data_IF_061967714854
#
_entry.id   IF_061967714854
#
_cell.length_a   1.000
_cell.length_b   1.000
_cell.length_c   1.000
_cell.angle_alpha   90.00
_cell.angle_beta   90.00
_cell.angle_gamma   90.00
#
_symmetry.space_group_name_H-M   'P 1'
#
loop_
_entity.id
_entity.type
_entity.pdbx_description
1 polymer ?
#
# COMPACT_ATOMS: atom_id res chain seq x y z
N UNK A 1 9.26 -32.27 -0.43
CA UNK A 1 8.77 -30.95 -0.89
C UNK A 1 10.22 -30.33 -1.77
N UNK A 2 10.10 -29.95 -2.84
CA UNK A 2 11.53 -28.97 -3.64
C UNK A 2 11.21 -28.11 -3.66
N UNK A 3 12.25 -27.47 -2.71
CA UNK A 3 12.41 -25.80 -2.11
C UNK A 3 12.61 -25.14 -3.87
N UNK A 4 13.41 -25.47 -4.48
CA UNK A 4 13.19 -24.78 -6.02
C UNK A 4 12.58 -24.48 -6.38
N UNK A 5 11.18 -25.40 -6.69
CA UNK A 5 9.94 -24.95 -7.21
C UNK A 5 9.11 -24.42 -6.40
N UNK A 6 8.99 -24.35 -4.82
CA UNK A 6 8.48 -23.65 -4.21
C UNK A 6 8.80 -21.59 -4.38
N UNK A 7 10.38 -21.71 -4.43
CA UNK A 7 10.84 -20.18 -4.46
C UNK A 7 10.31 -19.88 -6.06
N UNK A 8 10.38 -20.37 -7.19
CA UNK A 8 9.32 -20.60 -8.26
C UNK A 8 7.84 -20.15 -8.05
N UNK A 9 7.15 -20.79 -7.35
CA UNK A 9 5.81 -20.45 -7.13
C UNK A 9 6.18 -19.39 -6.45
N UNK A 10 6.33 -18.79 -5.15
CA UNK A 10 6.53 -17.74 -4.03
C UNK A 10 6.61 -16.51 -5.19
N UNK A 11 7.66 -16.64 -6.26
CA UNK A 11 8.46 -15.20 -6.97
C UNK A 11 7.15 -15.15 -8.20
N UNK A 12 6.41 -15.94 -8.65
CA UNK A 12 5.32 -16.22 -10.17
C UNK A 12 4.30 -15.24 -8.84
N UNK A 13 3.63 -15.51 -7.34
CA UNK A 13 2.83 -14.80 -6.91
C UNK A 13 3.06 -13.09 -6.41
N UNK A 14 4.42 -12.89 -6.45
CA UNK A 14 5.17 -11.45 -5.96
C UNK A 14 5.47 -11.03 -7.21
N UNK A 15 5.25 -11.09 -8.31
CA UNK A 15 5.52 -10.73 -9.56
C UNK A 15 3.89 -10.26 -9.70
N UNK A 16 2.86 -10.90 -9.88
CA UNK A 16 1.39 -10.92 -9.85
C UNK A 16 1.38 -9.60 -8.85
N UNK A 17 1.36 -10.02 -8.06
CA UNK A 17 1.49 -8.90 -6.43
C UNK A 17 1.95 -7.81 -6.83
N UNK A 18 3.17 -7.56 -7.23
CA UNK A 18 3.74 -6.03 -7.94
C UNK A 18 2.88 -5.53 -8.98
N UNK A 19 2.32 -6.57 -10.00
CA UNK A 19 1.68 -6.15 -11.29
C UNK A 19 0.04 -5.81 -11.00
N UNK A 20 -0.53 -5.84 -9.84
CA UNK A 20 -1.72 -5.52 -9.36
C UNK A 20 -1.26 -4.44 -8.48
N UNK A 21 -0.24 -3.65 -7.96
CA UNK A 21 0.05 -2.90 -6.94
C UNK A 21 0.64 -1.87 -7.86
N UNK A 22 1.08 -2.15 -9.06
CA UNK A 22 1.75 -1.15 -9.85
C UNK A 22 -0.05 -0.37 -10.66
N UNK A 23 -0.58 -0.94 -11.44
CA UNK A 23 -1.87 -1.28 -11.51
C UNK A 23 -2.89 0.01 -10.62
N UNK A 24 -3.20 -0.53 -9.43
CA UNK A 24 -3.69 0.35 -8.35
C UNK A 24 -2.96 1.69 -8.60
N UNK A 25 -1.63 1.51 -8.18
CA UNK A 25 -0.85 3.28 -8.08
C UNK A 25 -1.16 3.76 -9.61
N UNK A 26 -1.39 3.25 -10.49
CA UNK A 26 -1.63 3.61 -12.39
C UNK A 26 -3.25 4.67 -11.97
N UNK A 27 -3.82 3.72 -11.50
CA UNK A 27 -5.04 4.04 -11.28
C UNK A 27 -5.83 4.82 -10.39
N UNK A 28 -5.00 5.26 -9.41
CA UNK A 28 -5.29 6.01 -8.16
C UNK A 28 -4.50 7.42 -8.61
N UNK A 29 -3.20 7.55 -9.69
CA UNK A 29 -2.60 8.20 -9.94
C UNK A 29 -2.55 10.00 -9.48
N UNK A 30 -4.24 10.30 -9.58
CA UNK A 30 -4.53 11.27 -9.29
C UNK A 30 -5.88 11.72 -8.39
N UNK A 31 -5.65 10.66 -6.81
CA UNK A 31 -6.70 10.77 -5.98
C UNK A 31 -5.20 10.31 -4.89
N UNK A 32 -5.88 10.73 -3.53
CA UNK A 32 -5.42 11.10 -2.42
C UNK A 32 -4.98 10.05 -2.23
N UNK A 33 -4.97 8.60 -3.13
CA UNK A 33 -5.13 7.33 -2.47
C UNK A 33 -3.05 7.04 -3.54
N UNK A 34 -3.12 7.77 -4.04
CA UNK A 34 -1.69 7.42 -5.04
C UNK A 34 0.20 7.83 -3.85
N UNK A 35 -0.37 8.10 -2.82
CA UNK A 35 1.37 8.15 -1.80
C UNK A 35 0.96 6.71 -1.22
N UNK A 36 -0.03 6.05 -0.53
CA UNK A 36 -0.82 5.01 -0.38
C UNK A 36 -0.21 3.76 -1.17
N UNK A 37 -0.88 3.95 -2.40
CA UNK A 37 0.01 2.93 -2.99
C UNK A 37 1.08 2.97 -3.45
N UNK A 38 1.82 4.11 -3.38
CA UNK A 38 3.08 4.23 -3.82
C UNK A 38 4.29 3.53 -2.87
N UNK A 39 3.44 3.82 -1.71
CA UNK A 39 4.39 3.10 -0.18
C UNK A 39 4.14 1.90 -0.21
N UNK A 40 3.08 0.91 -1.00
CA UNK A 40 3.36 -0.50 -0.79
C UNK A 40 3.73 -1.35 -2.17
N UNK A 41 4.01 -0.24 -3.22
CA UNK A 41 4.81 -0.58 -4.13
C UNK A 41 6.21 -0.50 -3.72
N UNK A 42 6.44 0.76 -3.28
CA UNK A 42 8.11 0.47 -2.79
C UNK A 42 8.08 -0.68 -1.78
N UNK A 43 7.63 -0.79 -0.72
CA UNK A 43 7.56 -2.26 0.29
C UNK A 43 7.86 -2.99 -0.29
N UNK A 44 7.23 -3.85 -1.66
CA UNK A 44 7.03 -4.98 -2.06
C UNK A 44 8.58 -4.98 -2.93
N UNK A 45 8.88 -3.72 -3.35
CA UNK A 45 10.14 -3.68 -4.52
C UNK A 45 11.49 -4.08 -3.50
N UNK A 46 11.31 -3.31 -2.99
CA UNK A 46 12.37 -3.86 -1.84
C UNK A 46 12.60 -5.28 -1.11
N UNK A 47 11.41 -5.54 -0.54
CA UNK A 47 10.77 -7.36 -0.43
C UNK A 47 11.70 -7.71 -1.10
N UNK A 48 11.30 -7.84 -2.48
CA UNK A 48 11.50 -8.27 -3.69
C UNK A 48 12.91 -8.91 -3.88
N UNK A 49 13.71 -7.51 -3.53
CA UNK A 49 15.56 -7.48 -3.27
C UNK A 49 15.80 -8.12 -2.13
N UNK A 50 15.56 -8.02 -1.26
CA UNK A 50 15.62 -9.02 0.35
C UNK A 50 15.79 -10.25 -0.43
N UNK A 51 14.10 -10.69 -0.99
CA UNK A 51 13.82 -12.20 -1.22
C UNK A 51 15.36 -12.60 -1.94
N UNK A 52 15.32 -11.95 -3.03
CA UNK A 52 16.04 -12.20 -4.37
C UNK A 52 17.96 -12.23 -3.40
N UNK A 53 18.06 -11.57 -2.68
CA UNK A 53 19.61 -12.24 -1.91
C UNK A 53 19.44 -13.37 -1.30
N UNK A 54 18.22 -13.37 -0.60
CA UNK A 54 18.37 -14.55 0.33
C UNK A 54 18.06 -15.67 -0.54
N UNK A 55 17.50 -16.13 -2.15
CA UNK A 55 17.55 -17.08 -2.87
C UNK A 55 18.82 -17.19 -3.75
N UNK A 56 19.83 -16.12 -3.40
CA UNK A 56 21.36 -16.85 -3.93
C UNK A 56 22.68 -16.83 -2.93
N UNK A 57 22.04 -16.22 -1.42
CA UNK A 57 22.92 -16.36 -0.61
C UNK A 57 22.65 -17.86 0.65
N UNK A 58 21.86 -18.59 0.25
CA UNK A 58 21.60 -19.59 0.74
C UNK A 58 20.76 -19.22 2.01
N UNK A 59 19.49 -18.01 2.29
CA UNK A 59 19.05 -18.39 3.52
C UNK A 59 19.55 -17.68 4.91
N UNK A 60 20.43 -16.42 4.36
CA UNK A 60 20.65 -16.16 6.02
C UNK A 60 20.12 -15.31 6.93
N UNK A 61 20.44 -15.76 8.25
CA UNK A 61 18.98 -15.62 9.18
C UNK A 61 19.00 -14.13 9.29
N UNK A 62 19.68 -13.36 9.32
CA UNK A 62 19.78 -12.03 9.29
C UNK A 62 19.14 -11.44 8.59
N UNK A 63 18.65 -11.89 6.92
CA UNK A 63 17.97 -11.40 6.27
C UNK A 63 16.95 -12.16 5.80
N UNK A 64 16.59 -13.18 6.88
CA UNK A 64 15.40 -13.89 7.10
C UNK A 64 14.62 -12.88 8.11
N UNK A 65 15.51 -12.31 9.08
CA UNK A 65 14.35 -11.45 9.90
C UNK A 65 14.04 -10.34 9.34
N UNK A 66 14.86 -9.98 8.60
CA UNK A 66 14.59 -8.75 7.81
C UNK A 66 13.29 -8.50 6.98
N UNK A 67 13.34 -9.38 6.01
CA UNK A 67 12.13 -10.55 5.04
C UNK A 67 10.71 -10.42 6.04
N UNK A 68 10.99 -11.22 7.36
CA UNK A 68 9.52 -11.30 7.74
C UNK A 68 8.88 -10.22 8.77
N UNK A 69 9.84 -9.13 9.24
CA UNK A 69 9.42 -7.81 9.53
C UNK A 69 9.19 -6.79 8.45
N UNK A 70 9.85 -6.91 6.92
CA UNK A 70 9.05 -6.44 5.96
C UNK A 70 8.19 -7.02 5.37
N UNK A 71 7.78 -7.99 5.62
CA UNK A 71 6.46 -9.23 4.98
C UNK A 71 5.44 -8.34 5.95
N UNK A 72 5.49 -8.20 7.46
CA UNK A 72 4.71 -7.38 8.31
C UNK A 72 4.46 -5.86 7.75
N UNK A 73 5.50 -5.19 7.56
CA UNK A 73 5.44 -3.81 6.55
C UNK A 73 4.19 -4.00 5.56
N UNK A 74 4.59 -4.76 4.77
CA UNK A 74 3.79 -4.89 3.62
C UNK A 74 2.53 -5.14 3.75
N UNK A 75 2.30 -6.23 5.09
CA UNK A 75 0.62 -6.65 4.90
C UNK A 75 -0.24 -4.92 6.04
N UNK A 76 1.17 -4.47 6.60
CA UNK A 76 0.70 -3.20 7.26
C UNK A 76 0.19 -2.29 6.54
N UNK A 77 0.84 -1.54 5.11
CA UNK A 77 0.77 -0.61 4.92
C UNK A 77 -0.19 -0.55 3.16
N UNK A 78 -0.46 -2.32 2.79
CA UNK A 78 -1.47 -2.70 2.19
C UNK A 78 -2.55 -2.78 2.96
N UNK A 79 -2.83 -2.84 4.52
CA UNK A 79 -4.40 -2.66 4.87
C UNK A 79 -4.13 -1.20 5.18
N UNK A 80 -3.53 -0.21 5.10
CA UNK A 80 -3.78 0.92 5.35
C UNK A 80 -3.83 1.50 4.12
N UNK A 81 -3.59 1.32 2.66
CA UNK A 81 -3.98 1.37 1.41
C UNK A 81 -6.00 1.09 1.60
N UNK A 82 -6.04 0.12 1.27
CA UNK A 82 -7.56 -0.61 1.65
C UNK A 82 -8.31 0.13 2.54
N UNK A 83 -8.02 0.44 4.09
CA UNK A 83 -8.42 1.69 4.75
C UNK A 83 -8.91 2.79 4.17
N UNK A 84 -7.59 3.16 3.49
CA UNK A 84 -7.77 4.67 3.01
C UNK A 84 -8.70 4.94 1.85
N UNK A 85 -9.14 3.57 0.90
CA UNK A 85 -9.94 3.61 0.02
C UNK A 85 -11.21 3.20 0.04
N UNK A 86 -11.79 2.74 1.63
CA UNK A 86 -13.01 2.66 1.84
C UNK A 86 -13.43 3.92 3.01
N UNK A 87 -12.26 5.00 3.01
CA UNK A 87 -13.07 6.11 3.41
C UNK A 87 -14.23 6.97 2.64
N UNK A 88 -15.48 7.18 3.04
CA UNK A 88 -16.04 8.30 2.26
C UNK A 88 -15.53 9.76 1.51
N UNK A 89 -15.82 10.43 0.90
CA UNK A 89 -14.97 11.63 0.76
C UNK A 89 -16.18 12.30 1.85
N UNK A 90 -15.54 12.95 2.39
CA UNK A 90 -16.63 14.15 3.27
C UNK A 90 -17.50 14.70 2.64
N UNK A 91 -19.00 13.90 2.81
CA UNK A 91 -20.10 14.49 2.06
C UNK A 91 -19.98 15.83 1.93
N UNK A 92 -19.76 16.87 1.16
CA UNK A 92 -20.16 18.25 1.43
C UNK A 92 -20.87 18.49 2.76
N UNK A 93 -20.14 19.56 3.22
CA UNK A 93 -20.36 20.23 4.67
C UNK A 93 -21.93 21.26 4.40
N UNK A 94 -23.10 20.41 4.47
CA UNK A 94 -24.28 21.21 3.64
C UNK A 94 -24.26 22.38 4.77
N UNK A 95 -24.08 23.57 3.84
CA UNK A 95 -24.47 24.76 4.13
C UNK A 95 -24.82 25.18 5.65
N UNK A 96 -24.10 24.85 6.63
CA UNK A 96 -24.41 25.76 7.85
C UNK A 96 -23.69 26.29 8.31
N UNK A 97 -22.73 26.95 7.84
CA UNK A 97 -22.02 27.86 7.96
C UNK A 97 -22.54 29.14 7.15
N UNK A 98 -23.30 29.40 6.23
CA UNK A 98 -23.73 30.61 5.29
C UNK A 98 -25.52 31.09 5.81
N UNK A 99 -25.85 30.04 6.94
CA UNK A 99 -26.74 30.48 7.42
C UNK A 99 -26.79 31.28 8.94
N UNK A 100 -25.14 31.68 9.30
CA UNK A 100 -24.76 32.40 10.01
C UNK A 100 -24.52 33.83 10.18
N UNK A 101 -25.12 34.29 8.87
CA UNK A 101 -25.10 36.16 8.95
C UNK A 101 -26.34 36.65 9.31
N UNK A 102 -26.48 37.15 10.73
CA UNK A 102 -27.64 37.66 11.00
C UNK A 102 -27.75 38.77 10.61
N UNK A 103 -29.03 39.55 9.83
CA UNK A 103 -29.46 40.60 9.19
C UNK A 103 -28.97 41.79 9.66
N UNK A 104 -28.86 42.84 8.99
CA UNK A 104 -28.54 44.18 9.23
C UNK A 104 -29.24 44.68 10.54
N UNK A 105 -29.23 45.22 11.74
CA UNK A 105 -29.92 45.97 12.38
C UNK A 105 -30.25 47.55 12.13
N UNK A 106 -31.18 47.82 11.28
CA UNK A 106 -31.42 48.49 11.22
C UNK A 106 -31.76 49.38 12.73
N UNK A 107 -30.89 50.88 12.72
CA UNK A 107 -31.03 51.87 13.62
C UNK A 107 -31.01 53.58 12.88
#
# INVERSE_FOLDING_TARGET
>A
LDPQLWSHVHAASVYALVAVTAAVLWLARRTSLRGPAALVLGVELAQGAVGLVQYWTGLPIGLVAIHLVGAGALVASATWLAAAARRPEPADAPAAEQRAEPAPVDA
#
